data_IF_374506255425
#
_entry.id   IF_374506255425
#
_cell.length_a   1.000
_cell.length_b   1.000
_cell.length_c   1.000
_cell.angle_alpha   90.00
_cell.angle_beta   90.00
_cell.angle_gamma   90.00
#
_symmetry.space_group_name_H-M   'P 1'
#
loop_
_entity.id
_entity.type
_entity.pdbx_description
1 polymer ?
#
# COMPACT_ATOMS: atom_id res chain seq x y z
N UNK A 1 -17.63 -11.00 27.68
CA UNK A 1 -16.03 -10.30 28.24
C UNK A 1 -16.51 -9.02 27.54
N UNK A 2 -16.05 -7.52 28.08
CA UNK A 2 -15.99 -6.69 26.74
C UNK A 2 -14.44 -6.22 27.11
N UNK A 3 -13.62 -6.14 25.45
CA UNK A 3 -12.61 -5.39 25.30
C UNK A 3 -12.45 -4.39 25.58
N UNK A 4 -11.21 -3.37 26.38
CA UNK A 4 -10.89 -2.54 26.45
C UNK A 4 -10.42 -2.27 25.49
N UNK A 5 -10.83 -1.01 24.85
CA UNK A 5 -10.52 -0.40 23.27
C UNK A 5 -10.43 0.78 23.45
N UNK A 6 -9.91 1.80 22.62
CA UNK A 6 -9.43 3.30 22.20
C UNK A 6 -9.22 3.42 20.33
N UNK A 7 -10.43 3.60 19.88
CA UNK A 7 -10.21 4.08 18.78
C UNK A 7 -10.13 5.93 18.60
N UNK A 8 -9.23 5.85 17.99
CA UNK A 8 -8.46 7.29 17.67
C UNK A 8 -7.92 7.82 16.01
N UNK A 9 -8.16 9.20 15.56
CA UNK A 9 -7.60 9.28 14.30
C UNK A 9 -6.74 10.30 14.59
N UNK A 10 -5.63 9.88 13.68
CA UNK A 10 -4.43 11.00 13.71
C UNK A 10 -3.90 11.22 12.18
N UNK A 11 -3.48 12.42 12.06
CA UNK A 11 -2.68 13.29 10.80
C UNK A 11 -1.26 12.25 10.86
N UNK A 12 -0.85 11.73 9.57
CA UNK A 12 0.60 12.15 8.76
C UNK A 12 0.57 12.43 7.44
N UNK A 13 1.50 13.35 7.54
CA UNK A 13 1.97 14.32 6.73
C UNK A 13 2.90 13.02 5.62
N UNK A 14 2.35 12.71 4.44
CA UNK A 14 3.21 12.08 3.03
C UNK A 14 3.27 13.15 2.32
N UNK A 15 4.25 12.26 1.50
CA UNK A 15 5.02 13.10 0.05
C UNK A 15 6.64 13.96 0.10
N UNK A 16 6.65 13.90 -0.80
CA UNK A 16 8.60 14.35 -0.70
C UNK A 16 8.15 16.27 0.16
N UNK A 17 7.50 16.90 0.05
CA UNK A 17 7.23 18.48 0.41
C UNK A 17 6.19 18.24 1.40
N UNK A 18 6.23 17.40 2.41
CA UNK A 18 5.05 16.66 3.43
C UNK A 18 3.43 17.83 3.15
N UNK A 19 3.58 17.81 2.06
CA UNK A 19 1.97 18.99 1.82
C UNK A 19 0.27 18.13 2.02
N UNK A 20 0.57 16.96 2.14
CA UNK A 20 -0.44 16.10 2.24
C UNK A 20 -0.72 15.46 3.35
N UNK A 21 -1.42 15.36 4.38
CA UNK A 21 -1.91 14.85 5.62
C UNK A 21 -3.02 13.83 5.48
N UNK A 22 -2.26 12.37 5.56
CA UNK A 22 -3.46 11.24 5.37
C UNK A 22 -3.77 10.95 7.05
N UNK A 23 -4.98 10.92 6.99
CA UNK A 23 -5.99 11.03 8.04
C UNK A 23 -5.49 9.22 8.15
N UNK A 24 -5.19 8.78 9.55
CA UNK A 24 -5.09 7.28 10.07
C UNK A 24 -6.16 6.93 10.84
N UNK A 25 -6.96 5.70 11.26
CA UNK A 25 -7.45 5.42 12.54
C UNK A 25 -6.93 4.74 13.58
N UNK A 26 -6.22 4.75 14.32
CA UNK A 26 -5.40 4.03 14.99
C UNK A 26 -6.37 3.39 16.23
N UNK A 27 -6.17 2.02 16.31
CA UNK A 27 -6.87 1.21 17.30
C UNK A 27 -6.34 0.82 18.45
N UNK A 28 -6.43 0.65 19.62
CA UNK A 28 -5.49 0.35 20.81
C UNK A 28 -6.14 -0.67 21.85
N UNK A 29 -5.86 -2.07 21.91
CA UNK A 29 -6.64 -2.86 22.75
C UNK A 29 -6.06 -3.75 23.26
N UNK A 30 -5.72 -4.56 24.44
CA UNK A 30 -5.20 -5.33 25.31
C UNK A 30 -3.65 -5.37 24.64
N UNK A 31 -3.19 -3.84 25.06
CA UNK A 31 -1.56 -3.45 25.03
C UNK A 31 -1.53 -3.82 23.57
N UNK A 32 -1.96 -4.14 22.33
CA UNK A 32 -1.49 -3.67 21.22
C UNK A 32 -2.12 -2.79 20.12
N UNK A 33 -1.46 -2.13 19.65
CA UNK A 33 -1.80 -1.02 18.57
C UNK A 33 -1.83 -1.44 17.23
N UNK A 34 -2.68 -0.56 16.22
CA UNK A 34 -3.05 -1.17 14.89
C UNK A 34 -3.40 0.67 14.59
N UNK A 35 -2.53 0.72 13.26
CA UNK A 35 -2.96 1.90 12.55
C UNK A 35 -3.48 1.31 11.24
N UNK A 36 -5.15 2.02 10.62
CA UNK A 36 -5.66 1.94 9.22
C UNK A 36 -5.44 2.99 8.50
N UNK A 37 -5.43 2.86 7.56
CA UNK A 37 -5.71 3.34 6.62
C UNK A 37 -7.05 3.93 6.15
N UNK A 38 -7.41 5.10 6.09
CA UNK A 38 -8.57 5.87 5.81
C UNK A 38 -9.19 6.43 4.13
N UNK A 39 -8.11 6.18 4.15
CA UNK A 39 -8.55 6.64 2.66
C UNK A 39 -8.66 8.54 2.63
N UNK A 40 -8.95 9.18 3.46
CA UNK A 40 -9.38 10.50 3.61
C UNK A 40 -7.55 11.04 3.97
N UNK A 41 -7.72 12.33 3.37
CA UNK A 41 -6.61 13.27 3.74
C UNK A 41 -6.93 14.86 4.01
N UNK A 42 -6.09 15.43 4.07
CA UNK A 42 -6.17 17.16 3.95
C UNK A 42 -5.03 17.91 3.80
N UNK A 43 -5.09 18.66 3.02
CA UNK A 43 -4.24 19.44 2.04
C UNK A 43 -3.60 20.74 3.33
N UNK A 44 -3.66 20.84 4.28
CA UNK A 44 -3.54 21.71 5.57
C UNK A 44 -3.90 21.22 6.60
N UNK A 45 -2.75 21.34 7.52
CA UNK A 45 -2.53 20.24 9.03
C UNK A 45 -3.61 21.74 9.63
N UNK A 46 -3.81 22.63 9.92
CA UNK A 46 -4.83 23.41 10.43
C UNK A 46 -6.12 23.20 10.50
N UNK A 47 -6.35 22.53 9.66
CA UNK A 47 -7.92 22.05 9.44
C UNK A 47 -8.34 20.87 10.06
N UNK A 48 -7.51 20.68 10.87
CA UNK A 48 -7.15 19.08 11.94
C UNK A 48 -7.18 19.53 13.28
N UNK A 49 -8.41 18.90 14.23
CA UNK A 49 -8.53 19.02 15.54
C UNK A 49 -7.66 17.54 15.87
N UNK A 50 -6.45 17.70 16.84
CA UNK A 50 -5.80 16.51 17.34
C UNK A 50 -6.63 16.20 18.48
N UNK A 51 -7.26 17.16 19.01
CA UNK A 51 -8.20 16.86 20.70
C UNK A 51 -9.45 15.70 20.17
N UNK A 52 -9.70 16.13 19.32
CA UNK A 52 -11.15 15.91 18.99
C UNK A 52 -11.26 14.51 17.71
N UNK A 53 -10.09 14.34 17.06
CA UNK A 53 -9.47 13.35 16.40
C UNK A 53 -10.52 13.76 15.11
N UNK A 54 -10.75 14.96 14.19
CA UNK A 54 -11.88 15.31 13.56
C UNK A 54 -11.62 16.69 12.54
N UNK A 55 -11.64 16.46 11.35
CA UNK A 55 -11.46 17.54 10.77
C UNK A 55 -12.05 19.04 11.11
N UNK A 56 -11.87 20.18 11.40
CA UNK A 56 -12.56 20.88 11.24
C UNK A 56 -13.49 21.56 10.52
N UNK A 57 -14.12 22.75 10.97
CA UNK A 57 -15.12 23.51 9.74
C UNK A 57 -14.63 24.34 8.90
N UNK A 58 -15.07 24.34 7.96
CA UNK A 58 -14.44 25.16 6.79
C UNK A 58 -13.81 24.78 5.73
N UNK A 59 -13.12 23.49 6.19
CA UNK A 59 -12.28 22.66 5.00
C UNK A 59 -13.10 22.20 3.51
N UNK A 60 -12.17 22.62 2.71
CA UNK A 60 -12.55 22.18 1.28
C UNK A 60 -11.43 21.68 0.11
N UNK A 61 -11.30 20.23 0.46
CA UNK A 61 -10.48 19.70 -0.45
C UNK A 61 -10.16 19.38 -1.86
N UNK A 62 -9.34 19.60 -2.53
CA UNK A 62 -8.76 19.65 -3.89
C UNK A 62 -10.16 19.12 -5.08
N UNK A 63 -10.61 17.53 -4.68
CA UNK A 63 -11.54 16.55 -5.20
C UNK A 63 -13.14 16.97 -4.48
N UNK A 64 -13.24 18.03 -3.99
CA UNK A 64 -14.58 18.55 -3.34
C UNK A 64 -14.82 17.28 -2.23
N UNK A 65 -13.68 17.25 -1.31
CA UNK A 65 -13.95 16.35 -0.07
C UNK A 65 -14.31 18.03 1.07
N UNK A 66 -15.76 17.87 1.12
CA UNK A 66 -15.85 18.71 3.02
C UNK A 66 -15.42 18.18 3.84
N UNK A 67 -15.29 19.20 4.57
CA UNK A 67 -15.98 18.40 6.69
C UNK A 67 -16.74 17.83 6.84
N UNK A 68 -17.62 17.77 6.23
CA UNK A 68 -18.57 17.35 6.84
C UNK A 68 -18.85 15.98 6.01
N UNK A 69 -18.05 15.89 4.95
CA UNK A 69 -17.90 14.37 3.93
C UNK A 69 -16.69 13.56 4.77
N UNK A 70 -15.76 14.26 5.37
CA UNK A 70 -14.66 13.79 6.44
C UNK A 70 -14.99 12.74 7.46
N UNK A 71 -15.64 14.03 7.82
CA UNK A 71 -15.91 13.52 9.41
C UNK A 71 -17.20 12.43 9.41
N UNK A 72 -18.10 12.53 8.40
CA UNK A 72 -19.16 11.20 7.98
C UNK A 72 -18.45 10.01 7.66
N UNK A 73 -17.09 9.85 6.86
CA UNK A 73 -16.26 8.49 6.66
C UNK A 73 -15.30 8.48 7.78
N UNK A 74 -15.02 9.02 8.70
CA UNK A 74 -14.36 9.32 10.17
C UNK A 74 -15.21 8.37 10.84
N UNK A 75 -16.00 8.94 11.08
CA UNK A 75 -17.74 7.98 11.79
C UNK A 75 -17.49 6.96 11.48
N UNK A 76 -17.86 6.75 9.90
CA UNK A 76 -18.43 5.26 9.76
C UNK A 76 -17.04 4.58 9.99
N UNK A 77 -15.93 4.52 9.49
CA UNK A 77 -14.89 3.44 9.58
C UNK A 77 -14.99 3.20 11.56
N UNK A 78 -15.35 4.22 12.54
CA UNK A 78 -15.12 4.57 13.87
C UNK A 78 -16.02 3.09 14.21
N UNK A 79 -17.69 3.37 13.44
CA UNK A 79 -18.62 2.67 13.54
C UNK A 79 -18.46 1.22 12.99
N UNK A 80 -17.54 0.55 12.21
CA UNK A 80 -17.35 -0.21 11.60
C UNK A 80 -16.60 -0.88 12.59
N UNK A 81 -15.50 -0.39 12.80
CA UNK A 81 -14.15 -0.82 14.08
C UNK A 81 -14.98 -1.78 15.17
N UNK A 82 -15.91 -0.44 15.75
CA UNK A 82 -16.59 -0.74 17.25
C UNK A 82 -17.75 -2.34 16.24
N UNK A 83 -18.11 -2.33 15.69
CA UNK A 83 -19.28 -3.17 15.07
C UNK A 83 -18.28 -4.67 15.21
N UNK A 84 -17.03 -4.70 14.66
CA UNK A 84 -16.08 -5.72 14.35
C UNK A 84 -16.04 -6.42 15.86
N UNK A 85 -14.99 -5.28 16.90
CA UNK A 85 -15.03 -5.73 18.16
C UNK A 85 -16.15 -6.86 18.97
N UNK A 86 -17.62 -6.07 18.66
CA UNK A 86 -18.78 -6.28 19.23
C UNK A 86 -19.04 -8.07 19.23
N UNK A 87 -18.59 -7.77 17.21
CA UNK A 87 -18.30 -9.55 16.97
C UNK A 87 -17.57 -10.55 17.67
N UNK A 88 -16.05 -9.72 18.12
CA UNK A 88 -15.07 -10.66 19.18
C UNK A 88 -15.92 -10.69 20.87
N UNK A 89 -16.64 -10.12 21.25
CA UNK A 89 -17.31 -9.82 22.39
C UNK A 89 -18.26 -10.46 22.26
N UNK A 90 -19.27 -10.91 21.10
CA UNK A 90 -19.99 -12.12 21.50
C UNK A 90 -19.44 -13.29 21.60
N UNK A 91 -18.82 -13.46 20.86
CA UNK A 91 -17.64 -14.82 20.75
C UNK A 91 -16.83 -14.78 21.80
N UNK A 92 -16.82 -14.05 23.34
CA UNK A 92 -16.12 -13.62 24.41
C UNK A 92 -14.45 -14.01 24.03
N UNK A 93 -14.04 -13.55 22.68
CA UNK A 93 -12.87 -13.84 22.72
C UNK A 93 -12.32 -12.75 22.20
N UNK A 94 -10.59 -12.58 22.81
CA UNK A 94 -9.83 -11.33 22.60
C UNK A 94 -9.13 -11.80 21.39
N UNK A 95 -9.33 -10.89 20.17
CA UNK A 95 -8.83 -11.01 18.68
C UNK A 95 -7.25 -10.79 18.68
N UNK A 96 -6.14 -11.79 18.55
CA UNK A 96 -4.89 -11.06 17.60
C UNK A 96 -5.42 -9.69 16.92
N UNK A 97 -4.20 -9.40 16.58
CA UNK A 97 -4.19 -8.23 15.51
C UNK A 97 -4.47 -8.37 14.24
N UNK A 98 -3.84 -9.55 13.51
CA UNK A 98 -4.29 -10.01 12.54
C UNK A 98 -5.88 -10.50 12.28
N UNK A 99 -6.56 -11.26 13.41
CA UNK A 99 -7.89 -11.56 13.42
C UNK A 99 -8.45 -10.19 13.17
N UNK A 100 -8.05 -8.79 13.93
CA UNK A 100 -9.04 -8.29 14.06
C UNK A 100 -8.81 -7.47 12.61
N UNK A 101 -7.91 -7.31 12.02
CA UNK A 101 -7.56 -6.13 10.93
C UNK A 101 -8.30 -7.48 9.35
N UNK A 102 -8.29 -8.64 9.32
CA UNK A 102 -8.90 -9.51 8.69
C UNK A 102 -10.33 -9.60 8.91
N UNK A 103 -11.10 -8.58 10.03
CA UNK A 103 -12.11 -9.55 10.17
C UNK A 103 -12.83 -7.70 9.43
N UNK A 104 -12.04 -6.75 9.99
CA UNK A 104 -12.52 -5.60 9.78
C UNK A 104 -12.57 -5.05 8.27
N UNK A 105 -11.33 -5.66 7.57
CA UNK A 105 -11.30 -5.77 5.88
C UNK A 105 -12.36 -6.51 5.22
N UNK A 106 -12.91 -7.83 5.84
CA UNK A 106 -13.78 -8.29 5.44
C UNK A 106 -15.33 -7.54 5.26
N UNK A 107 -15.78 -6.51 6.56
CA UNK A 107 -16.35 -5.89 7.04
C UNK A 107 -16.49 -4.82 5.53
N UNK A 108 -15.52 -3.98 5.58
CA UNK A 108 -15.45 -3.34 4.52
C UNK A 108 -15.53 -3.36 3.34
N UNK A 109 -15.19 -4.36 2.88
CA UNK A 109 -15.65 -5.15 1.59
C UNK A 109 -17.16 -5.52 1.17
N UNK A 110 -17.72 -5.65 2.12
CA UNK A 110 -19.07 -6.07 1.99
C UNK A 110 -20.11 -5.14 2.48
N UNK A 111 -19.65 -3.78 2.33
CA UNK A 111 -20.43 -2.56 2.66
C UNK A 111 -19.66 -1.73 1.72
N UNK A 112 -18.66 -1.63 0.92
CA UNK A 112 -18.53 -0.48 -0.32
C UNK A 112 -19.00 -1.74 -1.37
N UNK A 113 -20.42 -0.65 -2.04
CA UNK A 113 -20.64 -1.92 -3.57
C UNK A 113 -19.31 -1.92 -4.15
N UNK A 114 -18.69 -2.92 -4.05
CA UNK A 114 -17.44 -3.00 -4.57
C UNK A 114 -17.60 -2.32 -6.11
N UNK A 115 -16.99 -0.79 -6.30
CA UNK A 115 -17.05 -0.07 -7.76
C UNK A 115 -16.18 -1.03 -8.18
N UNK A 116 -16.54 -1.98 -9.23
CA UNK A 116 -15.14 -3.39 -10.26
C UNK A 116 -14.37 -1.99 -9.86
N UNK A 117 -13.31 -2.38 -9.13
CA UNK A 117 -11.94 -1.94 -9.36
C UNK A 117 -11.83 -2.10 -10.77
N UNK A 118 -11.58 -1.32 -12.00
CA UNK A 118 -11.61 -1.97 -12.99
C UNK A 118 -10.41 -2.80 -13.01
N UNK A 119 -10.38 -4.17 -13.11
CA UNK A 119 -9.51 -5.37 -13.61
C UNK A 119 -8.75 -4.34 -14.15
N UNK A 120 -7.66 -3.96 -13.51
CA UNK A 120 -6.16 -3.22 -14.07
C UNK A 120 -6.13 -5.06 -14.36
N UNK A 121 -6.06 -5.58 -15.36
CA UNK A 121 -5.13 -6.84 -15.85
C UNK A 121 -4.56 -6.87 -15.31
N UNK A 122 -4.12 -8.26 -14.84
CA UNK A 122 -2.68 -8.20 -13.83
C UNK A 122 -2.20 -7.89 -15.19
N UNK A 123 -1.42 -6.84 -15.38
CA UNK A 123 -0.44 -6.93 -16.70
C UNK A 123 0.48 -7.02 -16.03
N UNK A 124 0.41 -9.22 -16.50
CA UNK A 124 1.91 -9.47 -16.52
C UNK A 124 2.54 -8.80 -17.45
N UNK A 125 3.93 -8.03 -16.31
CA UNK A 125 4.60 -7.29 -16.62
C UNK A 125 5.26 -8.17 -18.14
N UNK A 126 5.05 -7.80 -19.44
CA UNK A 126 5.20 -8.41 -20.88
C UNK A 126 6.92 -9.29 -20.09
N UNK A 127 7.07 -10.54 -20.19
CA UNK A 127 8.44 -11.27 -19.88
C UNK A 127 8.66 -10.43 -20.90
N UNK A 128 10.22 -9.63 -20.38
CA UNK A 128 10.36 -8.91 -21.07
C UNK A 128 11.68 -9.83 -22.04
N UNK A 129 12.05 -9.56 -23.41
CA UNK A 129 12.89 -10.32 -23.54
C UNK A 129 13.85 -10.93 -22.88
N UNK A 130 14.41 -12.07 -22.91
CA UNK A 130 14.93 -12.85 -22.34
C UNK A 130 16.21 -12.06 -21.87
N UNK A 131 16.69 -11.60 -21.29
CA UNK A 131 17.89 -10.80 -21.09
C UNK A 131 19.42 -11.38 -21.47
N UNK A 132 19.14 -12.98 -21.76
CA UNK A 132 19.98 -13.34 -22.84
C UNK A 132 20.03 -13.68 -24.24
N UNK A 133 18.86 -12.86 -24.50
CA UNK A 133 18.51 -13.08 -25.77
C UNK A 133 19.25 -11.60 -26.10
N UNK A 134 18.51 -10.79 -25.64
CA UNK A 134 18.50 -9.16 -25.85
C UNK A 134 20.36 -9.10 -25.78
N UNK A 135 21.32 -9.85 -25.00
CA UNK A 135 22.73 -10.11 -24.46
C UNK A 135 23.28 -10.25 -26.41
N UNK A 136 22.57 -11.44 -26.95
CA UNK A 136 23.04 -12.43 -27.68
C UNK A 136 22.64 -11.13 -29.42
N UNK A 137 21.60 -11.02 -29.28
CA UNK A 137 21.36 -9.81 -30.13
C UNK A 137 22.49 -8.42 -30.74
N UNK A 138 22.40 -7.95 -29.03
CA UNK A 138 23.77 -6.83 -28.94
C UNK A 138 25.17 -7.01 -29.44
N UNK A 139 25.23 -8.41 -29.27
CA UNK A 139 26.41 -8.64 -29.21
C UNK A 139 26.86 -8.56 -30.35
N UNK A 140 25.85 -9.57 -31.39
CA UNK A 140 26.01 -10.24 -33.07
C UNK A 140 25.97 -8.62 -33.79
N UNK A 141 24.51 -7.23 -33.15
CA UNK A 141 24.88 -6.07 -33.97
C UNK A 141 26.02 -4.88 -33.43
N UNK A 142 26.31 -5.20 -32.36
CA UNK A 142 27.45 -4.29 -32.05
C UNK A 142 29.17 -4.88 -32.64
N UNK A 143 29.03 -6.31 -32.60
CA UNK A 143 30.09 -6.50 -33.24
C UNK A 143 30.17 -6.59 -35.05
N UNK A 144 29.10 -6.85 -35.65
CA UNK A 144 29.20 -6.38 -37.25
C UNK A 144 29.54 -5.02 -37.50
N UNK A 145 28.56 -3.77 -36.85
CA UNK A 145 28.58 -2.92 -36.84
C UNK A 145 30.21 -2.00 -36.57
N UNK A 146 30.73 -2.73 -35.65
CA UNK A 146 32.31 -2.06 -35.10
C UNK A 146 33.27 -2.80 -35.37
N UNK A 147 32.87 -4.22 -36.24
CA UNK A 147 34.32 -4.88 -37.19
C UNK A 147 35.14 -5.49 -35.61
N UNK A 148 34.25 -6.35 -34.82
CA UNK A 148 34.55 -6.49 -33.78
C UNK A 148 35.91 -8.06 -34.17
N UNK A 149 37.15 -8.01 -33.51
CA UNK A 149 37.67 -9.31 -33.70
C UNK A 149 37.40 -10.26 -32.60
N UNK A 150 37.92 -11.48 -33.43
CA UNK A 150 37.37 -12.94 -32.92
C UNK A 150 37.26 -12.86 -31.33
N UNK A 151 38.71 -12.35 -31.04
CA UNK A 151 39.12 -11.99 -29.50
C UNK A 151 38.31 -11.21 -28.58
N UNK A 152 37.47 -10.37 -29.06
CA UNK A 152 36.27 -9.79 -28.70
C UNK A 152 35.09 -10.30 -28.44
N UNK A 153 34.39 -10.86 -29.32
CA UNK A 153 33.62 -12.19 -29.10
C UNK A 153 33.49 -13.04 -28.13
N UNK A 154 35.00 -13.53 -28.25
CA UNK A 154 34.86 -14.62 -27.13
C UNK A 154 35.19 -13.95 -25.79
N UNK A 155 35.66 -12.68 -25.60
CA UNK A 155 35.24 -11.84 -24.22
C UNK A 155 33.89 -12.02 -24.04
N UNK A 156 32.76 -11.59 -24.64
CA UNK A 156 31.54 -11.20 -24.89
C UNK A 156 31.02 -12.67 -24.33
N UNK A 157 31.50 -13.95 -24.97
CA UNK A 157 30.99 -15.01 -24.51
C UNK A 157 31.31 -15.48 -23.64
N UNK A 158 32.33 -15.44 -23.02
CA UNK A 158 33.00 -15.63 -21.62
C UNK A 158 31.90 -14.81 -20.49
N UNK A 159 32.14 -13.22 -20.83
CA UNK A 159 31.35 -12.81 -19.82
C UNK A 159 29.68 -13.03 -19.79
N UNK A 160 29.24 -13.79 -20.92
CA UNK A 160 27.95 -14.66 -20.74
C UNK A 160 27.77 -15.58 -20.24
N UNK A 161 28.15 -16.46 -19.83
CA UNK A 161 28.65 -17.69 -19.27
C UNK A 161 28.74 -17.15 -17.86
N UNK A 162 29.54 -16.59 -17.74
CA UNK A 162 29.72 -15.88 -16.24
C UNK A 162 28.32 -15.24 -15.77
N UNK A 163 27.48 -14.35 -16.45
CA UNK A 163 26.53 -13.77 -15.66
C UNK A 163 25.66 -14.96 -15.55
N UNK A 164 25.47 -16.08 -16.72
CA UNK A 164 24.27 -17.27 -16.36
C UNK A 164 24.65 -17.96 -15.14
N UNK A 165 26.30 -17.88 -14.66
CA UNK A 165 26.56 -18.50 -13.38
C UNK A 165 26.21 -17.85 -12.29
N UNK A 166 25.78 -16.24 -12.73
CA UNK A 166 25.72 -15.49 -11.38
C UNK A 166 23.99 -15.20 -10.99
N UNK A 167 23.28 -15.61 -11.94
CA UNK A 167 21.93 -14.89 -12.12
C UNK A 167 21.07 -16.12 -10.80
N UNK A 168 21.56 -17.33 -10.99
CA UNK A 168 20.95 -18.22 -10.00
C UNK A 168 21.05 -17.90 -8.24
N UNK A 169 21.87 -16.94 -8.20
CA UNK A 169 22.70 -17.08 -7.00
C UNK A 169 21.98 -15.37 -6.01
N UNK A 170 21.34 -14.73 -6.51
CA UNK A 170 21.07 -13.87 -6.42
C UNK A 170 19.55 -13.95 -5.76
N UNK A 171 18.98 -14.48 -4.78
CA UNK A 171 17.80 -14.17 -4.66
C UNK A 171 17.48 -12.80 -4.14
N UNK A 172 16.84 -12.21 -4.70
CA UNK A 172 16.49 -10.54 -4.13
C UNK A 172 15.42 -10.85 -2.94
N UNK A 173 16.20 -10.61 -2.14
CA UNK A 173 15.11 -10.92 -0.43
C UNK A 173 14.06 -9.55 -0.36
#
# INVERSE_FOLDING_TARGET
MEIKRKISFKIRAIGKNRDIYQIRMRVSFNSHRIDFKTGCSLVDKSFWDDLEGRARDGYKGPRGETTLSINNELRNYRDQMETTFRFFDAMDKIPTPSQLQKKYEERLSGITPRRPEPETPKVQKPKGPDMFVVFDEFTRKCGEKNAWTIATFEKMSALRADLQNFGPKVKLS
#
